data_IF_391730702241
#
_entry.id   IF_391730702241
#
_cell.length_a   1.000
_cell.length_b   1.000
_cell.length_c   1.000
_cell.angle_alpha   90.00
_cell.angle_beta   90.00
_cell.angle_gamma   90.00
#
_symmetry.space_group_name_H-M   'P 1'
#
loop_
_entity.id
_entity.type
_entity.pdbx_description
1 polymer ?
#
# COMPACT_ATOMS: atom_id res chain seq x y z
N UNK A 1 -15.13 -1.24 4.66
CA UNK A 1 -13.72 -2.08 3.92
C UNK A 1 -13.91 -3.71 3.77
N UNK A 2 -12.84 -3.90 3.13
CA UNK A 2 -13.13 -5.58 2.56
C UNK A 2 -12.20 -6.04 3.69
N UNK A 3 -12.79 -7.34 3.99
CA UNK A 3 -11.96 -8.34 4.89
C UNK A 3 -10.39 -8.52 4.44
N UNK A 4 -9.39 -8.16 5.66
CA UNK A 4 -8.33 -8.34 5.28
C UNK A 4 -7.72 -9.12 5.12
N UNK A 5 -8.22 -10.11 4.09
CA UNK A 5 -7.63 -11.51 3.76
C UNK A 5 -6.85 -11.33 2.20
N UNK A 6 -6.03 -11.60 2.27
CA UNK A 6 -5.11 -11.67 0.60
C UNK A 6 -6.56 -11.85 -0.49
N UNK A 7 -6.90 -12.78 -0.17
CA UNK A 7 -8.52 -12.61 -1.59
C UNK A 7 -9.09 -11.73 -1.46
N UNK A 8 -9.97 -11.02 -0.87
CA UNK A 8 -10.82 -9.87 -0.45
C UNK A 8 -9.70 -8.25 -0.95
N UNK A 9 -8.69 -8.42 -1.03
CA UNK A 9 -7.73 -7.56 -1.23
C UNK A 9 -7.33 -7.46 -2.72
N UNK A 10 -7.07 -8.84 -3.39
CA UNK A 10 -7.03 -9.01 -4.19
C UNK A 10 -8.24 -8.46 -5.25
N UNK A 11 -8.93 -9.17 -5.43
CA UNK A 11 -10.64 -8.30 -5.69
C UNK A 11 -10.76 -7.19 -5.27
N UNK A 12 -10.32 -6.46 -4.78
CA UNK A 12 -10.76 -5.14 -4.56
C UNK A 12 -10.04 -4.55 -5.13
N UNK A 13 -8.68 -4.80 -5.17
CA UNK A 13 -7.55 -4.05 -6.09
C UNK A 13 -7.77 -4.05 -7.60
N UNK A 14 -8.31 -5.57 -8.42
CA UNK A 14 -8.98 -5.85 -9.40
C UNK A 14 -9.88 -4.88 -10.23
N UNK A 15 -10.59 -4.51 -8.82
CA UNK A 15 -11.89 -3.77 -9.11
C UNK A 15 -11.43 -2.13 -9.13
N UNK A 16 -10.26 -1.43 -8.56
CA UNK A 16 -10.44 -0.47 -8.02
C UNK A 16 -9.49 0.36 -9.17
N UNK A 17 -7.86 -0.46 -8.83
CA UNK A 17 -6.70 -0.19 -9.07
C UNK A 17 -5.79 -0.99 -9.73
N UNK A 18 -6.51 -2.00 -11.29
CA UNK A 18 -5.83 -3.13 -11.74
C UNK A 18 -4.65 -3.04 -11.79
N UNK A 19 -3.82 -1.88 -12.26
CA UNK A 19 -2.57 -1.49 -12.88
C UNK A 19 -1.62 -1.93 -11.72
N UNK A 20 -1.94 -2.49 -9.91
CA UNK A 20 -1.24 -2.45 -8.76
C UNK A 20 -1.00 -4.05 -8.92
N UNK A 21 -2.40 -4.69 -9.55
CA UNK A 21 -2.24 -6.54 -9.53
C UNK A 21 -1.27 -6.99 -9.41
N UNK A 22 -0.21 -7.01 -10.36
CA UNK A 22 0.85 -7.55 -10.13
C UNK A 22 2.36 -7.06 -9.04
N UNK A 23 1.94 -6.34 -8.84
CA UNK A 23 2.30 -5.38 -7.47
C UNK A 23 2.52 -6.27 -6.01
N UNK A 24 0.83 -6.07 -6.08
CA UNK A 24 -0.16 -7.03 -4.91
C UNK A 24 0.87 -8.53 -5.15
N UNK A 25 0.51 -9.40 -6.36
CA UNK A 25 0.97 -10.62 -6.64
C UNK A 25 2.33 -10.27 -5.70
N UNK A 26 3.52 -10.07 -6.12
CA UNK A 26 4.74 -10.07 -5.64
C UNK A 26 4.84 -9.62 -4.11
N UNK A 27 4.29 -9.02 -3.89
CA UNK A 27 4.29 -8.54 -2.08
C UNK A 27 4.09 -9.96 -1.30
N UNK A 28 2.62 -10.25 -1.96
CA UNK A 28 2.07 -11.49 -1.46
C UNK A 28 3.09 -12.42 -1.60
N UNK A 29 3.66 -12.82 -2.73
CA UNK A 29 4.97 -14.23 -2.59
C UNK A 29 6.06 -13.74 -1.89
N UNK A 30 6.62 -12.75 -1.64
CA UNK A 30 7.64 -12.00 -0.82
C UNK A 30 7.33 -12.41 0.73
N UNK A 31 5.65 -12.05 1.09
CA UNK A 31 5.26 -12.07 2.67
C UNK A 31 5.35 -13.25 2.98
N UNK A 32 5.00 -14.65 1.92
CA UNK A 32 4.41 -15.56 2.48
C UNK A 32 5.93 -16.17 1.89
N UNK A 33 6.90 -15.60 1.79
CA UNK A 33 8.05 -16.70 1.87
C UNK A 33 8.92 -16.50 2.93
N UNK A 34 8.65 -15.18 3.56
CA UNK A 34 9.40 -14.12 4.57
C UNK A 34 8.62 -15.11 6.02
N UNK A 35 6.99 -15.43 5.83
CA UNK A 35 6.29 -16.18 6.60
C UNK A 35 6.39 -17.29 7.18
N UNK A 36 7.05 -17.69 5.85
CA UNK A 36 7.67 -19.50 6.10
C UNK A 36 9.94 -19.49 6.72
N UNK A 37 10.22 -18.29 5.65
CA UNK A 37 11.37 -18.54 7.16
C UNK A 37 11.55 -17.56 8.40
N UNK A 38 10.33 -17.26 8.50
CA UNK A 38 10.63 -16.63 9.89
C UNK A 38 9.44 -17.90 10.74
N UNK A 39 8.36 -18.48 10.47
CA UNK A 39 7.92 -19.34 11.15
C UNK A 39 6.58 -18.24 11.92
N UNK A 40 6.38 -17.17 10.86
CA UNK A 40 5.42 -16.12 11.89
C UNK A 40 4.50 -15.75 10.86
N UNK A 41 3.45 -15.32 11.17
CA UNK A 41 1.94 -14.35 10.25
C UNK A 41 2.37 -13.17 10.47
N UNK A 42 3.17 -12.33 10.85
CA UNK A 42 3.84 -11.03 10.90
C UNK A 42 3.74 -9.90 9.18
N UNK A 43 4.90 -11.35 8.79
CA UNK A 43 4.85 -10.84 7.52
C UNK A 43 3.53 -10.52 6.31
N UNK A 44 2.39 -11.87 6.55
CA UNK A 44 1.29 -11.83 5.95
C UNK A 44 0.46 -11.10 6.21
N UNK A 45 0.56 -10.67 7.94
CA UNK A 45 -0.29 -9.45 8.37
C UNK A 45 -0.58 -7.83 8.15
N UNK A 46 1.05 -7.86 8.09
CA UNK A 46 1.91 -6.70 7.18
C UNK A 46 1.04 -6.73 6.30
N UNK A 47 1.50 -7.33 4.99
CA UNK A 47 0.98 -7.56 3.80
C UNK A 47 -0.47 -6.99 3.89
N UNK A 48 -1.49 -8.07 4.53
CA UNK A 48 -3.29 -7.00 4.48
C UNK A 48 -3.08 -5.68 5.29
N UNK A 49 -2.36 -5.23 6.23
CA UNK A 49 -2.77 -3.94 6.72
C UNK A 49 -2.36 -3.01 5.71
N UNK A 50 -0.77 -2.99 4.80
CA UNK A 50 -0.79 -2.40 3.73
C UNK A 50 -1.28 -2.03 2.90
N UNK A 51 -1.90 -3.57 2.05
CA UNK A 51 -3.52 -3.59 0.98
C UNK A 51 -4.56 -2.81 1.47
N UNK A 52 -4.61 -3.19 2.41
CA UNK A 52 -5.94 -2.84 3.22
C UNK A 52 -6.10 -0.79 2.82
N UNK A 53 -4.74 -0.43 2.97
CA UNK A 53 -4.36 1.13 3.58
C UNK A 53 -4.70 1.55 1.76
N UNK A 54 -3.65 1.18 1.29
CA UNK A 54 -4.21 1.22 -0.34
C UNK A 54 -5.62 1.26 -0.79
N UNK A 55 -6.03 0.47 -0.46
CA UNK A 55 -7.57 -0.02 -1.13
C UNK A 55 -8.40 0.99 -0.22
N UNK A 56 -8.22 1.52 1.09
CA UNK A 56 -8.75 2.83 1.79
C UNK A 56 -8.62 3.79 1.03
N UNK A 57 -7.42 3.91 0.67
CA UNK A 57 -6.74 5.71 -0.42
C UNK A 57 -7.94 5.26 -1.50
N UNK A 58 -7.22 4.59 -2.40
CA UNK A 58 -7.85 4.72 -3.32
C UNK A 58 -9.35 4.52 -3.91
N UNK A 59 -10.49 4.01 -2.95
CA UNK A 59 -11.56 4.42 -2.81
C UNK A 59 -12.12 6.12 -2.99
N UNK A 60 -10.96 6.60 -2.57
CA UNK A 60 -11.07 8.52 -2.41
C UNK A 60 -10.38 9.02 -3.19
N UNK A 61 -11.00 9.52 -4.90
CA UNK A 61 -9.98 9.60 -5.87
C UNK A 61 -9.22 11.38 -5.36
N UNK A 62 -10.02 11.82 -4.28
CA UNK A 62 -8.71 12.93 -3.77
C UNK A 62 -7.42 12.71 -3.04
N UNK A 63 -7.78 11.60 -2.39
CA UNK A 63 -6.10 11.23 -1.46
C UNK A 63 -5.85 10.17 -2.29
N UNK A 64 -6.28 9.61 -3.38
CA UNK A 64 -5.66 8.74 -4.42
C UNK A 64 -4.52 10.02 -5.11
N UNK A 65 -5.29 10.93 -5.79
CA UNK A 65 -4.86 11.92 -6.40
C UNK A 65 -3.44 12.42 -5.91
N UNK A 66 -3.60 12.93 -4.50
CA UNK A 66 -2.46 13.37 -3.67
C UNK A 66 -1.18 11.76 -3.39
N UNK A 67 -1.95 10.84 -3.25
CA UNK A 67 -0.52 9.79 -2.58
C UNK A 67 0.09 9.89 -4.15
N UNK A 68 -0.96 9.71 -5.17
CA UNK A 68 0.35 9.06 -6.57
C UNK A 68 1.44 10.75 -6.87
N UNK A 69 0.72 11.32 -6.95
CA UNK A 69 1.64 13.08 -6.99
C UNK A 69 3.10 12.84 -6.02
N UNK A 70 2.57 12.31 -4.59
CA UNK A 70 3.72 12.30 -3.98
C UNK A 70 4.43 11.47 -3.59
N UNK A 71 3.99 10.00 -4.37
CA UNK A 71 4.80 8.31 -4.91
C UNK A 71 5.66 9.14 -6.09
N UNK A 72 5.25 9.58 -7.29
CA UNK A 72 5.68 10.09 -8.41
C UNK A 72 6.80 10.93 -8.08
N UNK A 73 6.58 12.01 -7.62
CA UNK A 73 7.83 12.84 -6.51
C UNK A 73 8.80 12.55 -6.11
N UNK A 74 8.73 11.66 -5.32
CA UNK A 74 9.40 10.90 -4.33
C UNK A 74 10.57 9.31 -5.16
N UNK A 75 9.68 9.19 -6.08
CA UNK A 75 10.66 8.14 -7.18
C UNK A 75 11.18 8.88 -8.39
N UNK A 76 10.84 10.14 -8.28
CA UNK A 76 11.43 11.23 -9.31
C UNK A 76 13.01 11.14 -8.81
N UNK A 77 14.09 10.20 -9.92
CA UNK A 77 15.47 10.60 -10.05
C UNK A 77 16.04 12.19 -10.01
N UNK A 78 15.01 12.92 -10.63
CA UNK A 78 15.44 14.07 -11.12
C UNK A 78 15.44 15.36 -9.86
N UNK A 79 14.34 15.02 -9.06
CA UNK A 79 13.57 16.02 -7.96
C UNK A 79 14.63 16.37 -7.11
N UNK A 80 14.60 17.21 -6.11
CA UNK A 80 15.37 17.74 -5.22
C UNK A 80 15.61 16.94 -4.01
N UNK A 81 16.20 16.81 -3.59
CA UNK A 81 16.97 15.63 -2.23
C UNK A 81 15.61 15.49 -1.45
N UNK A 82 15.45 17.34 -0.96
CA UNK A 82 14.32 17.66 0.06
C UNK A 82 13.19 17.27 -0.05
N UNK A 83 12.72 17.75 -1.46
CA UNK A 83 11.41 17.72 -1.94
C UNK A 83 10.70 15.81 -2.20
N UNK A 84 12.03 15.14 -2.43
CA UNK A 84 11.64 13.77 -2.34
C UNK A 84 11.80 13.15 -1.22
N UNK A 85 12.14 13.54 0.11
CA UNK A 85 12.30 13.16 1.32
C UNK A 85 10.81 13.59 1.84
N UNK A 86 10.86 15.03 1.63
CA UNK A 86 9.20 15.56 2.06
C UNK A 86 8.14 14.64 1.49
N UNK A 87 8.16 14.19 0.08
CA UNK A 87 7.25 13.34 -0.52
C UNK A 87 7.06 12.15 -0.05
N UNK A 88 7.96 11.45 0.55
CA UNK A 88 8.01 10.14 0.79
C UNK A 88 7.09 10.39 2.32
N UNK A 89 8.16 10.89 2.79
CA UNK A 89 7.05 11.13 4.12
C UNK A 89 5.96 11.09 4.55
N UNK A 90 5.12 12.18 3.45
CA UNK A 90 3.66 12.37 3.02
C UNK A 90 3.38 11.21 2.76
N UNK A 91 3.43 10.17 1.78
CA UNK A 91 3.51 8.83 1.22
C UNK A 91 3.62 8.29 2.78
N UNK A 92 4.23 8.36 3.78
CA UNK A 92 4.30 7.64 4.98
C UNK A 92 3.06 7.90 5.61
N UNK A 93 2.56 9.06 6.00
CA UNK A 93 1.54 9.76 6.91
C UNK A 93 0.29 9.35 6.24
N UNK A 94 -0.12 9.37 4.39
CA UNK A 94 -0.99 8.85 4.07
C UNK A 94 -1.32 7.35 4.30
N UNK A 95 -0.28 6.65 4.05
CA UNK A 95 -0.52 4.86 4.43
C UNK A 95 -0.87 5.06 6.11
N UNK A 96 -0.08 5.58 7.25
CA UNK A 96 -0.59 5.93 8.38
C UNK A 96 -2.05 5.62 8.45
N UNK A 97 -2.47 6.99 7.94
CA UNK A 97 -3.65 7.34 8.63
C UNK A 97 -4.79 6.60 7.71
N UNK A 98 -4.84 5.80 6.68
CA UNK A 98 -5.42 5.11 6.07
C UNK A 98 -5.33 4.03 6.68
N UNK A 99 -4.66 3.35 7.36
CA UNK A 99 -4.61 1.92 8.18
C UNK A 99 -4.71 2.28 9.84
N UNK A 100 -4.46 3.34 10.11
CA UNK A 100 -5.60 3.34 11.01
C UNK A 100 -7.38 3.71 10.83
N UNK A 101 -7.54 4.05 10.23
CA UNK A 101 -9.32 4.11 9.42
C UNK A 101 -9.36 2.92 9.78
N UNK A 102 -8.82 1.73 9.00
CA UNK A 102 -8.79 0.04 9.21
C UNK A 102 -9.45 -0.40 10.68
N UNK A 103 -8.56 0.15 11.89
CA UNK A 103 -8.45 -0.26 13.12
C UNK A 103 -9.92 -0.12 13.84
N UNK A 104 -10.41 1.36 13.43
CA UNK A 104 -11.23 2.04 13.88
C UNK A 104 -12.62 1.83 13.24
#
# INVERSE_FOLDING_TARGET
MPSLTPDALREAVAHIVPSRLPELNRHLARAATNAQRTSSLGPVRAFTLHWGAIVNIERWPQRAARFHACQERAADPLADPEEARSAAAEVGRILRVASEELES
#
